data_IF_542607400992
#
_entry.id   IF_542607400992
#
_cell.length_a   1.000
_cell.length_b   1.000
_cell.length_c   1.000
_cell.angle_alpha   90.00
_cell.angle_beta   90.00
_cell.angle_gamma   90.00
#
_symmetry.space_group_name_H-M   'P 1'
#
loop_
_entity.id
_entity.type
_entity.pdbx_description
1 polymer ?
#
# COMPACT_ATOMS: atom_id res chain seq x y z
N UNK A 1 -8.80 18.59 2.55
CA UNK A 1 -7.94 18.23 1.82
C UNK A 1 -7.02 17.69 2.37
N UNK A 2 -6.47 16.18 1.33
CA UNK A 2 -6.12 14.93 1.68
C UNK A 2 -4.12 15.47 1.94
N UNK A 3 -3.52 15.17 2.65
CA UNK A 3 -2.05 15.42 2.67
C UNK A 3 -1.39 14.02 2.80
N UNK A 4 -0.20 14.63 2.24
CA UNK A 4 1.25 13.24 2.37
C UNK A 4 1.79 13.63 3.87
N UNK A 5 1.85 12.50 4.53
CA UNK A 5 1.76 12.19 6.02
C UNK A 5 3.21 10.84 5.69
N UNK A 6 3.95 10.66 6.84
CA UNK A 6 4.83 9.60 7.24
C UNK A 6 3.97 9.26 8.77
N UNK A 7 4.69 7.55 8.54
CA UNK A 7 3.65 6.97 10.01
C UNK A 7 5.12 6.76 10.45
N UNK A 8 5.37 6.98 11.46
CA UNK A 8 6.92 6.82 12.01
C UNK A 8 7.34 5.33 12.43
N UNK A 9 6.29 4.11 12.37
CA UNK A 9 6.19 2.88 12.22
C UNK A 9 7.15 2.64 10.98
N UNK A 10 6.39 3.09 9.90
CA UNK A 10 6.85 2.55 8.52
C UNK A 10 7.93 2.65 7.91
N UNK A 11 8.29 3.95 8.52
CA UNK A 11 9.01 4.72 8.36
C UNK A 11 10.71 3.70 9.03
N UNK A 12 10.37 3.77 10.44
CA UNK A 12 11.28 2.66 10.97
C UNK A 12 11.45 1.56 10.34
N UNK A 13 10.44 0.91 10.09
CA UNK A 13 10.62 -0.53 9.75
C UNK A 13 11.73 -0.35 8.43
N UNK A 14 11.56 0.73 7.46
CA UNK A 14 12.27 1.11 5.96
C UNK A 14 13.90 1.34 6.46
N UNK A 15 13.42 2.77 7.60
CA UNK A 15 15.34 2.87 7.82
C UNK A 15 15.80 1.38 8.56
N UNK A 16 15.30 1.21 9.40
CA UNK A 16 15.76 -1.05 9.72
C UNK A 16 16.40 -1.24 8.57
N UNK A 17 15.43 -1.75 7.54
CA UNK A 17 15.64 -2.25 6.58
C UNK A 17 17.31 -1.62 5.33
N UNK A 18 17.24 -0.08 5.85
CA UNK A 18 18.68 0.64 5.16
C UNK A 18 20.04 0.14 5.78
N UNK A 19 19.66 0.28 6.98
CA UNK A 19 21.17 -0.26 7.68
C UNK A 19 21.05 -1.75 7.50
N UNK A 20 20.16 -2.38 7.25
CA UNK A 20 20.31 -4.33 6.54
C UNK A 20 21.13 -4.14 5.86
N UNK A 21 20.93 -3.45 4.76
CA UNK A 21 21.80 -3.00 3.20
C UNK A 21 20.54 -2.80 1.98
N UNK A 22 19.04 -2.49 2.65
CA UNK A 22 17.93 -2.22 1.37
C UNK A 22 18.94 -1.42 0.47
N UNK A 23 18.49 -1.51 -0.76
CA UNK A 23 19.38 -0.63 -1.85
C UNK A 23 18.14 -0.42 -2.96
N UNK A 24 16.91 -1.30 -3.01
CA UNK A 24 15.64 -0.66 -3.64
C UNK A 24 15.33 0.84 -3.88
N UNK A 25 15.69 2.05 -2.86
CA UNK A 25 15.52 3.17 -2.89
C UNK A 25 16.07 4.10 -3.69
N UNK A 26 17.20 3.41 -4.51
CA UNK A 26 18.10 4.05 -5.76
C UNK A 26 17.19 4.33 -6.52
N UNK A 27 16.12 3.37 -7.01
CA UNK A 27 15.64 3.02 -8.16
C UNK A 27 14.52 4.22 -8.63
N UNK A 28 14.77 4.74 -9.85
CA UNK A 28 13.92 6.09 -9.77
C UNK A 28 14.45 6.94 -9.82
N UNK A 29 15.22 7.87 -8.45
CA UNK A 29 15.67 8.31 -7.82
C UNK A 29 16.68 9.30 -8.09
N UNK A 30 16.65 10.63 -8.08
CA UNK A 30 17.94 11.67 -8.10
C UNK A 30 18.84 11.13 -7.56
N UNK A 31 20.07 11.28 -8.36
CA UNK A 31 21.50 11.26 -6.98
C UNK A 31 21.59 12.05 -5.58
N UNK A 32 20.90 13.06 -5.68
CA UNK A 32 20.81 13.75 -4.62
C UNK A 32 20.01 13.01 -3.36
N UNK A 33 18.71 12.44 -3.77
CA UNK A 33 17.74 11.70 -3.03
C UNK A 33 18.29 10.50 -2.33
N UNK A 34 19.18 10.24 -3.47
CA UNK A 34 20.00 8.67 -2.74
C UNK A 34 21.68 9.30 -2.07
N UNK A 35 21.89 10.24 -1.97
CA UNK A 35 23.45 10.68 -1.30
C UNK A 35 22.17 11.06 -0.01
N UNK A 36 21.54 11.52 -0.03
CA UNK A 36 21.14 12.49 1.25
C UNK A 36 20.29 10.88 2.73
N UNK A 37 20.03 9.79 1.60
CA UNK A 37 19.69 8.60 2.16
C UNK A 37 20.81 7.88 2.62
N UNK A 38 21.73 7.58 1.93
CA UNK A 38 22.85 7.01 2.08
C UNK A 38 23.67 7.90 2.96
N UNK A 39 23.65 9.22 3.74
CA UNK A 39 23.91 9.98 4.74
C UNK A 39 23.06 9.38 5.93
N UNK A 40 22.29 8.61 6.21
CA UNK A 40 21.35 8.03 7.16
C UNK A 40 21.76 6.60 7.30
N UNK A 41 22.79 6.17 6.67
CA UNK A 41 23.36 4.90 6.91
C UNK A 41 24.27 4.83 8.05
N UNK A 42 24.73 4.41 9.04
CA UNK A 42 25.80 4.34 10.19
C UNK A 42 25.84 2.92 10.48
N UNK A 43 27.01 2.73 11.13
CA UNK A 43 27.55 1.73 11.95
C UNK A 43 26.92 1.14 12.53
N UNK A 44 25.84 1.95 13.20
CA UNK A 44 25.12 1.76 14.24
C UNK A 44 24.23 0.77 14.57
N UNK A 45 24.09 -0.01 15.30
CA UNK A 45 23.42 -1.67 16.21
C UNK A 45 22.16 -1.44 15.70
N UNK A 46 21.48 -1.81 14.42
CA UNK A 46 19.97 -1.86 14.46
C UNK A 46 19.51 -3.22 15.17
N UNK A 47 18.64 -3.67 15.66
CA UNK A 47 18.41 -5.32 15.76
C UNK A 47 18.19 -5.83 14.41
N UNK A 48 18.90 -7.62 15.15
CA UNK A 48 19.40 -8.19 14.14
C UNK A 48 17.52 -8.33 13.36
N UNK A 49 16.90 -8.61 14.09
CA UNK A 49 15.34 -8.96 13.27
C UNK A 49 15.15 -8.45 12.00
N UNK A 50 15.08 -7.11 11.52
CA UNK A 50 14.94 -6.69 10.50
C UNK A 50 15.79 -7.18 9.23
N UNK A 51 17.28 -7.66 9.32
CA UNK A 51 18.25 -8.85 8.45
C UNK A 51 16.95 -9.79 7.64
N UNK A 52 16.39 -10.27 8.55
CA UNK A 52 14.87 -11.75 8.17
C UNK A 52 14.21 -11.70 7.01
N UNK A 53 13.91 -10.10 6.72
CA UNK A 53 13.19 -9.46 5.95
C UNK A 53 13.63 -9.72 4.40
N UNK A 54 14.76 -9.86 3.86
CA UNK A 54 15.31 -10.63 2.68
C UNK A 54 15.38 -11.80 2.68
N UNK A 55 14.58 -11.97 1.55
CA UNK A 55 13.98 -13.29 1.06
C UNK A 55 14.91 -13.74 -0.19
N UNK A 56 15.60 -14.99 -0.41
CA UNK A 56 15.75 -15.78 -1.57
C UNK A 56 14.88 -16.20 -2.68
N UNK A 57 13.90 -16.47 -2.17
CA UNK A 57 12.81 -17.09 -2.92
C UNK A 57 12.29 -16.06 -3.94
N UNK A 58 12.02 -14.48 -3.84
CA UNK A 58 11.63 -13.52 -4.97
C UNK A 58 12.73 -13.05 -6.02
N UNK A 59 12.70 -13.04 -7.01
CA UNK A 59 13.92 -12.90 -7.88
C UNK A 59 13.92 -11.13 -7.99
N UNK A 60 12.75 -10.56 -8.19
CA UNK A 60 12.16 -9.42 -8.80
C UNK A 60 12.53 -8.04 -7.46
N UNK A 61 11.78 -8.81 -6.46
CA UNK A 61 11.82 -7.81 -5.11
C UNK A 61 11.85 -8.80 -3.97
N UNK A 62 13.04 -8.67 -3.56
CA UNK A 62 13.17 -9.77 -2.46
C UNK A 62 12.39 -9.50 -0.81
N UNK A 63 12.19 -8.42 -0.69
CA UNK A 63 11.68 -8.11 0.65
C UNK A 63 9.97 -8.17 0.93
N UNK A 64 9.77 -8.23 -0.84
CA UNK A 64 7.90 -8.83 -0.54
C UNK A 64 8.09 -10.05 -0.40
N UNK A 65 7.04 -10.84 0.35
CA UNK A 65 5.82 -9.97 1.67
C UNK A 65 6.33 -9.09 2.73
N UNK A 66 7.36 -9.78 3.04
CA UNK A 66 7.58 -9.50 4.35
C UNK A 66 7.84 -8.05 5.12
N UNK A 67 8.16 -7.24 3.86
CA UNK A 67 8.25 -5.88 4.31
C UNK A 67 7.04 -5.23 4.57
N UNK A 68 5.53 -6.04 3.39
CA UNK A 68 4.67 -5.34 3.35
C UNK A 68 3.87 -5.70 4.67
N UNK A 69 3.97 -7.62 5.25
CA UNK A 69 3.76 -7.60 6.62
C UNK A 69 4.25 -7.30 7.87
N UNK A 70 5.11 -6.37 7.73
CA UNK A 70 5.75 -5.70 8.66
C UNK A 70 4.93 -4.67 8.36
N UNK A 71 4.63 -3.68 7.92
CA UNK A 71 4.07 -2.64 7.93
C UNK A 71 2.27 -2.90 8.07
N UNK A 72 1.66 -4.23 7.91
CA UNK A 72 0.33 -4.08 8.01
C UNK A 72 0.55 -4.88 9.92
N UNK A 73 1.37 -5.24 10.61
CA UNK A 73 1.73 -5.65 11.58
C UNK A 73 1.60 -4.05 12.64
N UNK A 74 2.01 -3.07 12.04
CA UNK A 74 2.37 -1.94 12.93
C UNK A 74 0.74 -1.64 13.20
N UNK A 75 0.20 -1.96 12.50
CA UNK A 75 -1.31 -1.24 12.56
C UNK A 75 -2.00 -2.07 13.75
N UNK A 76 -1.61 -3.42 14.12
CA UNK A 76 -1.87 -4.30 15.20
C UNK A 76 -1.01 -3.89 16.44
N UNK A 77 -0.10 -2.70 16.72
CA UNK A 77 0.42 -2.90 17.72
C UNK A 77 -0.50 -2.32 18.82
N UNK A 78 0.29 -2.52 20.03
CA UNK A 78 -0.31 -1.48 21.61
C UNK A 78 0.47 0.13 20.80
N UNK A 79 -0.15 1.19 21.44
CA UNK A 79 0.72 2.32 21.24
C UNK A 79 1.80 2.49 21.96
N UNK A 80 2.09 1.82 23.10
CA UNK A 80 3.69 2.02 23.65
C UNK A 80 4.39 0.85 22.88
N UNK A 81 3.78 0.05 22.23
CA UNK A 81 4.88 -0.79 21.06
C UNK A 81 5.31 -2.29 22.07
N UNK A 82 5.04 -2.37 23.42
CA UNK A 82 5.35 -3.02 24.20
C UNK A 82 4.54 -4.75 23.88
N UNK A 83 3.55 -4.92 22.94
CA UNK A 83 2.75 -6.17 22.37
C UNK A 83 2.30 -5.75 21.34
N UNK A 84 1.38 -6.57 20.01
CA UNK A 84 0.36 -6.56 19.80
C UNK A 84 -1.05 -6.66 20.52
N UNK A 85 -1.66 -5.63 20.18
CA UNK A 85 -3.14 -5.05 20.73
C UNK A 85 -4.16 -6.33 20.33
N UNK A 86 -4.02 -6.77 19.20
CA UNK A 86 -4.71 -7.51 18.24
C UNK A 86 -3.98 -8.28 17.30
N UNK A 87 -3.37 -9.56 18.05
CA UNK A 87 -2.17 -10.66 17.01
C UNK A 87 -3.57 -11.18 16.39
N UNK A 88 -4.92 -11.72 17.05
CA UNK A 88 -5.74 -12.91 16.16
C UNK A 88 -5.94 -12.08 14.67
N UNK A 89 -6.46 -11.04 14.98
CA UNK A 89 -7.20 -10.15 13.89
C UNK A 89 -6.20 -10.08 12.82
N UNK A 90 -4.60 -10.00 13.38
CA UNK A 90 -3.54 -9.50 12.55
C UNK A 90 -3.14 -10.87 11.48
N UNK A 91 -2.75 -12.10 12.34
CA UNK A 91 -2.61 -13.20 11.68
C UNK A 91 -3.84 -13.55 10.58
N UNK A 92 -5.56 -13.54 10.72
CA UNK A 92 -6.53 -13.84 10.00
C UNK A 92 -6.51 -12.78 8.86
N UNK A 93 -5.77 -11.47 8.82
CA UNK A 93 -6.01 -10.90 8.11
C UNK A 93 -4.45 -10.86 7.28
N UNK A 94 -2.97 -11.22 7.44
CA UNK A 94 -2.02 -12.24 6.33
C UNK A 94 -2.76 -13.76 5.92
N UNK A 95 -3.59 -14.21 6.84
CA UNK A 95 -3.64 -15.60 6.67
C UNK A 95 -5.33 -15.58 5.08
N UNK A 96 -5.65 -14.27 4.82
CA UNK A 96 -6.74 -14.36 3.45
C UNK A 96 -6.48 -13.65 2.63
N UNK A 97 -4.70 -12.73 2.70
CA UNK A 97 -4.71 -12.01 1.71
C UNK A 97 -4.17 -13.55 1.01
N UNK A 98 -4.53 -13.49 -0.55
CA UNK A 98 -4.88 -13.86 -1.82
C UNK A 98 -3.05 -13.84 -2.22
N UNK A 99 -2.90 -12.75 -2.77
CA UNK A 99 -1.23 -12.44 -2.99
C UNK A 99 -0.33 -13.12 -2.24
N UNK A 100 -0.29 -13.30 -0.83
CA UNK A 100 0.92 -13.94 -0.56
C UNK A 100 1.13 -15.48 -0.50
N UNK A 101 1.90 -16.48 -0.90
CA UNK A 101 2.06 -17.96 -1.21
C UNK A 101 2.16 -18.52 -0.10
N UNK A 102 1.69 -19.48 0.32
CA UNK A 102 1.33 -20.03 1.73
C UNK A 102 2.85 -20.46 2.28
N UNK A 103 3.37 -20.90 1.42
CA UNK A 103 5.45 -21.24 2.37
C UNK A 103 5.60 -19.71 2.83
N UNK A 104 5.22 -18.50 2.35
CA UNK A 104 5.46 -17.07 3.12
C UNK A 104 4.53 -17.09 4.14
N UNK A 105 3.70 -17.80 4.75
CA UNK A 105 2.98 -17.80 5.86
C UNK A 105 2.64 -18.78 6.96
N UNK A 106 4.28 -19.82 7.06
CA UNK A 106 4.07 -20.89 7.28
C UNK A 106 4.58 -20.28 8.86
N UNK A 107 4.75 -21.43 9.78
CA UNK A 107 5.28 -21.60 11.15
C UNK A 107 6.13 -20.53 11.39
N UNK A 108 7.11 -20.14 10.79
CA UNK A 108 8.40 -19.27 10.87
C UNK A 108 8.30 -17.74 10.61
N UNK A 109 7.19 -17.32 10.02
CA UNK A 109 6.51 -16.13 10.03
C UNK A 109 6.31 -16.16 11.59
N UNK A 110 4.99 -16.63 12.05
CA UNK A 110 4.71 -16.51 12.85
C UNK A 110 5.70 -16.14 14.21
N UNK A 111 6.87 -17.56 14.08
CA UNK A 111 7.80 -17.23 15.58
C UNK A 111 8.66 -15.97 15.70
N UNK A 112 8.77 -15.60 14.20
CA UNK A 112 9.47 -14.75 13.71
C UNK A 112 8.88 -13.23 14.37
N UNK A 113 7.96 -13.26 13.75
CA UNK A 113 7.26 -11.81 13.79
C UNK A 113 6.33 -11.64 15.36
N UNK A 114 6.50 -12.09 16.19
CA UNK A 114 6.71 -12.22 17.93
C UNK A 114 7.22 -11.56 18.46
N UNK A 115 8.65 -11.30 17.80
CA UNK A 115 9.51 -10.33 18.00
C UNK A 115 9.80 -8.75 17.99
N UNK A 116 8.43 -8.66 16.69
CA UNK A 116 8.48 -7.31 16.10
C UNK A 116 8.55 -6.15 16.77
N UNK A 117 7.33 -6.36 18.13
CA UNK A 117 7.32 -5.42 18.83
C UNK A 117 8.85 -4.06 19.66
N UNK A 118 9.29 -5.62 19.85
CA UNK A 118 10.72 -5.54 20.67
C UNK A 118 11.40 -4.56 19.92
N UNK A 119 11.51 -5.16 18.50
CA UNK A 119 12.64 -4.74 17.46
C UNK A 119 12.23 -3.45 17.20
N UNK A 120 10.94 -3.07 16.73
CA UNK A 120 10.22 -1.69 16.28
C UNK A 120 10.96 -0.43 17.30
N UNK A 121 10.18 -0.90 18.58
CA UNK A 121 10.75 0.00 19.47
C UNK A 121 11.60 0.30 19.90
N UNK A 122 12.88 -0.68 19.59
CA UNK A 122 14.57 -0.02 19.95
C UNK A 122 14.78 0.92 18.15
N UNK A 123 14.82 0.53 17.20
CA UNK A 123 14.58 1.70 15.87
C UNK A 123 13.73 3.21 16.56
N UNK A 124 12.80 2.57 16.80
CA UNK A 124 11.69 4.24 17.56
C UNK A 124 12.61 5.34 18.22
N UNK A 125 12.87 4.30 19.42
CA UNK A 125 14.34 4.79 20.19
C UNK A 125 15.32 5.37 19.91
N UNK A 126 15.47 5.12 18.94
CA UNK A 126 17.52 5.54 18.23
C UNK A 126 17.68 6.89 17.98
N UNK A 127 18.05 7.49 18.63
CA UNK A 127 18.56 8.88 18.06
C UNK A 127 18.76 8.95 16.52
N UNK A 128 19.95 8.27 15.68
CA UNK A 128 19.75 7.76 14.59
C UNK A 128 18.24 7.64 13.90
N UNK A 129 17.40 7.27 14.11
CA UNK A 129 15.85 7.51 13.31
C UNK A 129 15.47 8.61 13.90
N UNK A 130 15.11 9.11 15.08
CA UNK A 130 15.03 10.36 15.23
C UNK A 130 15.57 11.64 14.37
N UNK A 131 16.42 11.61 14.03
CA UNK A 131 17.27 12.53 13.06
C UNK A 131 16.60 12.63 11.92
N UNK A 132 16.75 10.87 11.18
CA UNK A 132 16.13 10.83 9.95
C UNK A 132 14.44 10.58 10.03
N UNK A 133 13.87 10.75 10.84
CA UNK A 133 12.33 10.57 11.12
C UNK A 133 12.39 12.72 10.88
N UNK A 134 12.74 13.35 11.23
CA UNK A 134 12.68 14.67 11.41
C UNK A 134 12.97 15.49 9.73
N UNK A 135 14.08 14.81 9.57
CA UNK A 135 14.56 15.24 7.79
C UNK A 135 13.54 14.60 6.85
N UNK A 136 12.89 13.65 7.12
CA UNK A 136 11.57 12.92 6.47
C UNK A 136 10.42 13.97 6.44
N UNK A 137 9.88 14.03 7.43
CA UNK A 137 9.15 15.27 8.12
C UNK A 137 9.23 16.46 6.91
N UNK A 138 10.31 16.72 6.80
CA UNK A 138 10.65 18.05 6.46
C UNK A 138 10.12 17.41 4.75
N UNK A 139 11.01 16.45 4.50
CA UNK A 139 10.56 15.99 2.41
C UNK A 139 9.45 15.86 2.47
N UNK A 140 8.62 15.30 3.52
CA UNK A 140 6.98 15.05 3.28
C UNK A 140 6.34 16.73 3.32
N UNK A 141 6.76 17.72 4.09
CA UNK A 141 6.42 18.69 4.32
C UNK A 141 6.19 19.27 2.38
N UNK A 142 7.65 19.28 2.20
CA UNK A 142 8.19 19.58 0.75
C UNK A 142 7.57 18.99 -0.64
N UNK A 143 6.87 17.65 -0.30
CA UNK A 143 6.05 16.92 -1.22
C UNK A 143 4.48 17.14 -1.39
N UNK A 144 4.14 17.45 -0.17
CA UNK A 144 2.74 18.36 0.11
C UNK A 144 2.72 19.57 -0.91
N UNK A 145 3.98 20.65 -0.86
CA UNK A 145 4.10 21.86 -1.65
C UNK A 145 4.04 21.27 -3.19
N UNK A 146 4.63 20.57 -3.34
CA UNK A 146 5.26 19.95 -4.83
C UNK A 146 3.98 19.35 -5.46
N UNK A 147 3.19 18.82 -4.74
CA UNK A 147 2.00 17.93 -5.42
C UNK A 147 0.39 18.12 -5.37
N UNK A 148 0.47 19.36 -4.45
CA UNK A 148 -1.11 20.30 -3.94
C UNK A 148 -2.17 20.29 -4.83
N UNK A 149 -1.95 20.25 -6.42
CA UNK A 149 -2.82 20.03 -7.49
C UNK A 149 -3.39 19.26 -7.71
N UNK A 150 -2.48 17.87 -7.67
CA UNK A 150 -2.85 16.60 -7.52
C UNK A 150 -3.47 16.24 -6.05
N UNK A 151 -3.16 16.75 -4.69
CA UNK A 151 -3.80 16.45 -3.72
C UNK A 151 -5.43 16.87 -3.99
N UNK A 152 -5.34 18.10 -4.27
CA UNK A 152 -6.95 18.27 -4.73
C UNK A 152 -7.71 18.08 -5.46
N UNK A 153 -7.22 17.31 -6.61
CA UNK A 153 -8.07 16.27 -7.38
C UNK A 153 -8.05 15.24 -6.49
N UNK A 154 -7.52 14.28 -5.70
CA UNK A 154 -7.78 12.92 -5.55
C UNK A 154 -9.07 13.72 -4.08
N UNK A 155 -8.28 14.50 -3.29
CA UNK A 155 -10.33 15.23 -2.55
C UNK A 155 -10.91 15.05 -3.30
N UNK A 156 -11.13 16.01 -4.35
CA UNK A 156 -12.17 15.73 -5.56
C UNK A 156 -12.87 14.79 -5.78
N UNK A 157 -11.82 13.68 -6.54
CA UNK A 157 -12.61 12.31 -6.66
C UNK A 157 -13.41 11.53 -5.54
N UNK A 158 -12.47 11.96 -4.15
CA UNK A 158 -13.31 11.14 -3.07
C UNK A 158 -14.69 11.55 -2.66
N UNK A 159 -14.74 13.12 -2.31
CA UNK A 159 -16.21 13.64 -2.38
C UNK A 159 -16.98 13.14 -3.44
N UNK A 160 -16.66 13.39 -4.48
CA UNK A 160 -17.66 12.59 -6.08
C UNK A 160 -17.89 11.23 -5.36
N UNK A 161 -17.29 10.20 -4.97
CA UNK A 161 -17.28 9.47 -4.82
C UNK A 161 -18.32 8.81 -4.12
N UNK A 162 -17.80 9.61 -2.67
CA UNK A 162 -18.64 9.73 -1.47
C UNK A 162 -20.43 10.14 -1.63
N UNK A 163 -19.93 11.15 -2.32
CA UNK A 163 -21.83 11.51 -2.26
C UNK A 163 -22.26 11.05 -3.97
N UNK A 164 -21.77 10.61 -4.74
CA UNK A 164 -22.82 10.13 -6.20
C UNK A 164 -22.63 8.66 -5.81
N UNK A 165 -21.78 8.24 -5.45
CA UNK A 165 -21.11 6.49 -5.43
C UNK A 165 -21.63 5.15 -4.33
N UNK A 166 -21.98 6.28 -3.18
CA UNK A 166 -21.96 6.26 -1.89
C UNK A 166 -20.55 5.07 -1.10
N UNK A 167 -20.00 5.61 -1.79
CA UNK A 167 -18.08 4.81 -1.32
C UNK A 167 -18.22 4.89 0.31
N UNK A 168 -17.68 3.54 0.33
CA UNK A 168 -17.65 3.06 2.48
C UNK A 168 -16.36 3.94 2.79
N UNK A 169 -15.30 4.33 1.96
CA UNK A 169 -14.13 5.29 2.14
C UNK A 169 -14.42 6.57 2.20
N UNK A 170 -14.27 7.30 3.25
CA UNK A 170 -14.61 8.79 3.58
C UNK A 170 -12.97 9.69 3.42
N UNK A 171 -12.19 8.74 3.92
CA UNK A 171 -10.73 9.44 3.92
C UNK A 171 -9.80 8.83 3.37
N UNK A 172 -9.00 9.47 2.39
CA UNK A 172 -7.61 8.77 2.19
C UNK A 172 -6.36 9.63 2.76
N UNK A 173 -5.66 8.89 3.28
CA UNK A 173 -4.31 8.86 4.17
C UNK A 173 -3.13 8.54 3.02
N UNK A 174 -2.55 9.59 2.75
CA UNK A 174 -1.59 8.91 1.95
C UNK A 174 -0.21 8.80 2.75
N UNK A 175 0.66 8.15 2.09
CA UNK A 175 1.80 7.87 3.05
C UNK A 175 2.81 7.36 2.08
N UNK A 176 4.52 8.39 1.82
CA UNK A 176 5.30 8.30 1.64
C UNK A 176 6.06 8.01 2.05
N UNK A 177 7.10 7.01 1.54
CA UNK A 177 8.38 6.94 2.68
C UNK A 177 9.61 7.07 1.39
N UNK A 178 10.65 7.95 2.11
CA UNK A 178 11.71 7.65 0.54
C UNK A 178 12.54 6.81 0.47
N UNK A 179 12.85 5.80 1.32
CA UNK A 179 13.44 4.75 1.53
C UNK A 179 12.06 3.35 0.72
N UNK A 180 11.20 3.32 1.14
CA UNK A 180 10.28 2.58 0.17
C UNK A 180 10.66 2.50 -1.34
N UNK A 181 10.61 1.59 -2.33
CA UNK A 181 10.44 1.23 -3.81
C UNK A 181 9.64 1.78 -3.82
N UNK A 182 10.15 2.78 -5.17
CA UNK A 182 9.24 3.77 -6.27
C UNK A 182 7.94 3.08 -7.12
N UNK A 183 8.20 1.39 -6.93
CA UNK A 183 7.62 0.67 -7.66
C UNK A 183 6.34 -0.13 -6.62
N UNK A 184 6.72 0.32 -5.06
CA UNK A 184 6.21 -0.26 -4.30
C UNK A 184 5.21 -0.11 -3.45
N UNK A 185 4.08 -0.21 -3.58
CA UNK A 185 2.60 0.47 -3.11
C UNK A 185 1.52 -0.63 -2.52
N UNK A 186 1.63 -0.29 -0.58
CA UNK A 186 0.48 -1.55 0.04
C UNK A 186 -0.96 -0.17 0.32
N UNK A 187 -1.33 -1.04 0.16
CA UNK A 187 -2.83 -0.14 1.38
C UNK A 187 -3.57 -0.81 2.22
N UNK A 188 -4.40 -0.06 2.83
CA UNK A 188 -5.42 -0.54 3.76
C UNK A 188 -6.42 -0.20 4.12
N UNK A 189 -7.20 -0.71 4.67
CA UNK A 189 -8.73 -0.56 5.11
C UNK A 189 -8.73 -0.19 6.76
N UNK A 190 -8.67 0.76 7.38
CA UNK A 190 -9.15 0.92 8.47
C UNK A 190 -10.35 1.88 8.94
N UNK A 191 -11.35 1.14 9.20
CA UNK A 191 -13.18 1.81 9.12
C UNK A 191 -13.29 2.15 7.75
N UNK A 192 -13.99 3.93 7.58
CA UNK A 192 -13.86 4.31 6.60
C UNK A 192 -12.41 5.20 5.99
N UNK A 193 -11.23 5.00 6.49
CA UNK A 193 -10.38 5.48 6.16
C UNK A 193 -9.52 4.46 5.15
N UNK A 194 -9.08 4.84 4.03
CA UNK A 194 -8.21 4.19 3.36
C UNK A 194 -6.93 4.62 3.19
N UNK A 195 -5.99 4.24 3.47
CA UNK A 195 -4.04 4.11 3.70
C UNK A 195 -4.23 3.81 2.35
N UNK A 196 -2.79 4.89 1.67
CA UNK A 196 -1.72 4.14 0.60
C UNK A 196 -0.61 4.43 0.98
N UNK A 197 0.23 3.70 1.10
CA UNK A 197 1.69 3.73 1.22
C UNK A 197 2.63 3.09 0.10
N UNK A 198 3.20 4.16 -0.30
CA UNK A 198 4.27 4.17 -1.20
C UNK A 198 5.47 4.56 -1.25
N UNK A 199 6.76 4.23 -1.73
CA UNK A 199 7.83 4.87 -2.04
C UNK A 199 7.60 6.34 -2.72
N UNK A 200 6.89 6.55 -3.79
CA UNK A 200 6.88 7.35 -4.80
C UNK A 200 5.00 8.00 -4.60
N UNK A 201 4.86 9.54 -4.42
CA UNK A 201 3.50 9.92 -4.67
C UNK A 201 3.12 9.28 -6.09
N UNK A 202 2.14 8.89 -6.51
CA UNK A 202 1.67 8.79 -7.91
C UNK A 202 0.19 8.80 -7.26
N UNK A 203 -0.45 9.96 -8.33
CA UNK A 203 -1.70 9.86 -7.76
C UNK A 203 -2.51 9.26 -8.76
N UNK A 204 -2.33 8.77 -10.11
CA UNK A 204 -2.76 7.54 -10.58
C UNK A 204 -3.25 6.55 -9.57
N UNK A 205 -2.15 6.01 -8.84
CA UNK A 205 -2.27 4.64 -8.13
C UNK A 205 -3.08 4.95 -7.12
N UNK A 206 -3.25 6.21 -6.06
CA UNK A 206 -3.73 6.12 -5.18
C UNK A 206 -5.73 6.24 -5.52
N UNK A 207 -5.79 6.67 -6.61
CA UNK A 207 -6.81 6.88 -7.18
C UNK A 207 -7.69 5.56 -7.58
N UNK A 208 -6.45 4.95 -8.38
CA UNK A 208 -6.87 3.29 -8.77
C UNK A 208 -7.25 2.42 -7.68
N UNK A 209 -6.26 2.34 -6.66
CA UNK A 209 -6.54 1.57 -5.36
C UNK A 209 -7.93 1.93 -4.56
N UNK A 210 -8.17 3.34 -4.56
CA UNK A 210 -9.17 3.97 -3.84
C UNK A 210 -10.62 2.99 -4.70
N UNK A 211 -10.77 3.14 -6.20
CA UNK A 211 -11.60 3.12 -7.08
C UNK A 211 -12.06 1.53 -7.16
N UNK A 212 -11.38 0.33 -6.67
CA UNK A 212 -11.52 -0.92 -6.18
C UNK A 212 -12.76 -0.65 -4.87
N UNK A 213 -12.35 -0.26 -3.79
CA UNK A 213 -13.64 -0.01 -2.84
C UNK A 213 -14.93 0.19 -3.61
N UNK A 214 -14.91 0.97 -4.49
CA UNK A 214 -15.96 2.03 -4.98
C UNK A 214 -16.66 0.93 -5.60
N UNK A 215 -15.87 0.17 -6.54
CA UNK A 215 -16.26 -0.91 -7.92
C UNK A 215 -16.95 -2.33 -7.69
N UNK A 216 -16.00 -2.72 -6.46
CA UNK A 216 -16.15 -4.00 -5.81
C UNK A 216 -17.75 -4.52 -5.50
N UNK A 217 -18.01 -3.60 -4.97
CA UNK A 217 -19.60 -3.63 -4.34
C UNK A 217 -20.11 -4.25 -5.52
N UNK A 218 -20.42 -3.05 -6.84
CA UNK A 218 -21.06 -3.65 -7.88
C UNK A 218 -20.69 -4.48 -8.57
N UNK A 219 -19.66 -4.66 -8.80
CA UNK A 219 -19.11 -6.02 -9.54
C UNK A 219 -19.62 -6.86 -8.74
N UNK A 220 -19.96 -7.26 -7.20
CA UNK A 220 -20.39 -8.46 -6.36
C UNK A 220 -22.56 -8.33 -7.09
N UNK A 221 -22.78 -7.35 -7.42
CA UNK A 221 -24.20 -7.32 -7.52
C UNK A 221 -24.79 -8.38 -8.90
N UNK A 222 -23.53 -7.37 -9.32
CA UNK A 222 -23.37 -7.72 -11.36
C UNK A 222 -22.84 -9.27 -12.11
N UNK A 223 -22.48 -10.06 -10.71
CA UNK A 223 -21.79 -11.09 -11.07
C UNK A 223 -22.44 -12.32 -11.72
N UNK A 224 -23.45 -12.46 -11.92
CA UNK A 224 -24.10 -13.80 -12.81
C UNK A 224 -24.00 -12.89 -14.66
N UNK A 225 -24.16 -11.39 -14.38
CA UNK A 225 -23.94 -10.88 -15.81
C UNK A 225 -22.33 -11.17 -16.24
N UNK A 226 -21.91 -10.63 -15.48
CA UNK A 226 -19.78 -10.77 -15.89
C UNK A 226 -19.74 -12.63 -16.31
N UNK A 227 -20.17 -13.30 -15.26
CA UNK A 227 -19.89 -14.78 -15.34
C UNK A 227 -20.41 -15.32 -17.07
N UNK A 228 -21.86 -14.82 -17.19
CA UNK A 228 -22.29 -15.16 -18.38
C UNK A 228 -21.74 -15.09 -19.70
N UNK A 229 -20.94 -13.58 -19.61
CA UNK A 229 -19.64 -13.86 -20.91
C UNK A 229 -18.79 -14.17 -21.35
N UNK A 230 -18.31 -14.55 -19.77
CA UNK A 230 -16.84 -14.90 -20.28
C UNK A 230 -16.20 -14.52 -21.26
N UNK A 231 -15.99 -13.18 -21.25
CA UNK A 231 -15.02 -12.49 -22.08
C UNK A 231 -13.64 -11.83 -21.88
N UNK A 232 -12.66 -11.80 -22.22
CA UNK A 232 -11.49 -11.39 -22.71
C UNK A 232 -11.33 -9.70 -22.36
N UNK A 233 -10.91 -9.07 -21.36
CA UNK A 233 -10.98 -7.68 -21.09
C UNK A 233 -9.54 -7.13 -21.98
N UNK A 234 -9.53 -6.27 -22.27
CA UNK A 234 -8.80 -5.45 -23.00
C UNK A 234 -7.36 -5.26 -22.29
N UNK A 235 -6.23 -5.22 -22.14
CA UNK A 235 -5.06 -4.71 -21.27
C UNK A 235 -5.11 -5.19 -19.76
N UNK A 236 -5.46 -6.47 -19.92
CA UNK A 236 -5.82 -7.29 -18.47
C UNK A 236 -5.00 -9.06 -19.06
N UNK A 237 -3.91 -8.85 -17.50
CA UNK A 237 -2.93 -10.04 -17.87
C UNK A 237 -3.73 -10.89 -17.86
N UNK A 238 -3.21 -12.30 -18.71
CA UNK A 238 -3.75 -13.97 -18.32
C UNK A 238 -3.81 -14.15 -16.66
N UNK A 239 -2.67 -14.08 -15.76
CA UNK A 239 -2.93 -14.07 -14.41
C UNK A 239 -3.92 -13.95 -13.53
N UNK A 240 -5.06 -13.02 -14.36
CA UNK A 240 -5.87 -12.52 -13.75
C UNK A 240 -7.24 -13.53 -13.70
N UNK A 241 -7.20 -14.04 -14.52
CA UNK A 241 -7.82 -15.29 -15.00
C UNK A 241 -7.75 -16.42 -14.54
N UNK A 242 -6.77 -16.97 -13.81
CA UNK A 242 -6.43 -18.17 -13.45
C UNK A 242 -7.21 -18.84 -12.10
N UNK A 243 -8.01 -18.14 -11.52
CA UNK A 243 -8.56 -18.67 -10.82
C UNK A 243 -10.58 -19.04 -10.88
N UNK A 244 -10.22 -19.34 -12.09
CA UNK A 244 -12.14 -19.66 -13.08
C UNK A 244 -12.95 -18.41 -12.39
N UNK A 245 -14.40 -18.49 -11.98
CA UNK A 245 -15.04 -17.29 -11.87
C UNK A 245 -14.45 -16.50 -11.38
N UNK A 246 -13.80 -16.71 -9.99
CA UNK A 246 -13.38 -15.33 -9.04
C UNK A 246 -11.97 -14.78 -9.82
N UNK A 247 -11.46 -15.56 -11.10
CA UNK A 247 -10.38 -14.81 -11.94
C UNK A 247 -11.24 -14.20 -12.63
N UNK A 248 -12.45 -14.43 -13.63
CA UNK A 248 -13.00 -13.50 -14.44
C UNK A 248 -13.65 -12.48 -13.75
N UNK A 249 -13.99 -12.45 -12.17
CA UNK A 249 -14.72 -11.28 -11.53
C UNK A 249 -13.61 -10.21 -11.15
N UNK A 250 -12.39 -10.68 -11.02
CA UNK A 250 -10.92 -10.04 -10.97
C UNK A 250 -11.00 -8.95 -11.98
N UNK A 251 -10.76 -10.02 -13.32
CA UNK A 251 -9.96 -9.48 -14.61
C UNK A 251 -11.42 -8.31 -14.83
N UNK A 252 -12.46 -8.32 -14.53
CA UNK A 252 -13.52 -7.41 -15.10
C UNK A 252 -13.43 -6.27 -13.95
N UNK A 253 -13.50 -6.52 -12.34
CA UNK A 253 -12.90 -5.42 -11.66
C UNK A 253 -11.73 -4.50 -11.71
N UNK A 254 -10.71 -5.57 -12.27
CA UNK A 254 -9.64 -4.46 -12.91
C UNK A 254 -9.61 -3.52 -13.86
N UNK A 255 -10.90 -4.17 -15.04
CA UNK A 255 -10.56 -3.62 -16.19
C UNK A 255 -11.33 -2.25 -15.89
N UNK A 256 -12.63 -2.17 -15.38
CA UNK A 256 -13.56 -0.88 -14.70
C UNK A 256 -12.85 0.00 -14.24
N UNK A 257 -11.87 -0.48 -13.16
CA UNK A 257 -11.04 0.23 -12.23
C UNK A 257 -10.26 1.19 -13.18
N UNK A 258 -9.59 0.57 -14.09
CA UNK A 258 -8.85 1.28 -15.29
C UNK A 258 -9.34 1.87 -15.94
N UNK A 259 -10.60 1.79 -16.41
CA UNK A 259 -11.23 2.89 -17.29
C UNK A 259 -12.16 3.92 -16.33
N UNK A 260 -12.50 2.96 -15.15
CA UNK A 260 -13.20 4.88 -13.90
C UNK A 260 -11.46 5.48 -13.88
N UNK A 261 -11.00 5.13 -13.51
CA UNK A 261 -9.50 6.01 -12.90
C UNK A 261 -9.25 6.62 -14.67
N UNK A 262 -9.57 6.98 -15.21
CA UNK A 262 -9.10 7.56 -16.57
C UNK A 262 -9.72 8.09 -16.51
N UNK A 263 -11.53 7.81 -16.74
CA UNK A 263 -12.17 9.33 -16.55
C UNK A 263 -12.04 10.18 -15.30
N UNK A 264 -12.11 9.55 -14.57
CA UNK A 264 -12.31 10.56 -13.43
C UNK A 264 -10.71 11.34 -12.83
N UNK A 265 -9.88 11.16 -13.49
CA UNK A 265 -8.34 11.53 -13.58
C UNK A 265 -8.80 12.96 -14.50
N UNK A 266 -9.74 12.45 -15.91
CA UNK A 266 -10.09 13.88 -16.74
C UNK A 266 -11.10 14.33 -16.12
N UNK A 267 -11.95 14.57 -14.96
CA UNK A 267 -12.88 15.05 -14.42
C UNK A 267 -14.40 14.90 -15.02
N UNK A 268 -13.96 13.87 -15.91
CA UNK A 268 -15.38 13.26 -16.71
C UNK A 268 -16.06 12.15 -15.96
N UNK A 269 -16.92 12.13 -14.78
CA UNK A 269 -17.63 11.51 -13.59
C UNK A 269 -18.78 10.78 -14.05
N UNK A 270 -19.02 9.53 -14.10
CA UNK A 270 -20.20 8.55 -14.31
C UNK A 270 -21.90 8.94 -13.57
N UNK A 271 -22.51 9.37 -14.35
CA UNK A 271 -23.73 9.64 -13.53
C UNK A 271 -24.26 8.13 -12.24
N UNK A 272 -24.02 7.17 -12.66
CA UNK A 272 -24.90 5.68 -12.20
C UNK A 272 -23.40 5.02 -12.72
N UNK A 273 -22.72 4.78 -11.49
CA UNK A 273 -21.43 3.72 -11.41
C UNK A 273 -22.34 2.29 -11.91
N UNK A 274 -23.45 2.14 -11.33
CA UNK A 274 -24.45 0.38 -12.06
C UNK A 274 -24.49 0.11 -13.39
N UNK A 275 -24.59 1.72 -13.90
CA UNK A 275 -25.03 1.46 -14.94
C UNK A 275 -23.81 2.05 -16.34
N UNK A 276 -22.70 2.46 -15.48
CA UNK A 276 -21.47 2.36 -16.35
C UNK A 276 -21.28 0.95 -16.46
N UNK A 277 -20.69 0.61 -15.14
CA UNK A 277 -20.17 -1.10 -14.76
C UNK A 277 -20.95 -1.73 -16.05
N UNK A 278 -22.43 -1.57 -16.05
CA UNK A 278 -23.15 -2.74 -16.95
C UNK A 278 -22.79 -2.67 -18.48
N UNK A 279 -22.37 -1.48 -18.52
CA UNK A 279 -22.03 -0.74 -20.39
C UNK A 279 -20.89 -1.70 -20.33
N UNK A 280 -20.08 -1.84 -19.44
CA UNK A 280 -18.92 -2.27 -19.78
C UNK A 280 -18.59 -3.87 -19.44
N UNK A 281 -19.74 -4.15 -19.23
CA UNK A 281 -19.89 -6.02 -19.40
C UNK A 281 -20.30 -6.23 -20.89
#
# INVERSE_FOLDING_TARGET
>A
MDTISNIPEISAIYFALLQCGYDFFTIERSRGHNDRIWGFVDDGTIPPFFSGVRQDTCEVYPYWPLAAILETASFYLQPDYSQFRDFDSFHERIMSAGNIADNERDQKLWTWITDFPAALSEVLASDAFRRYLEWESKWVTEQNSKYEKELCLIQSCLDVCVNKYGSPVRNIQIVINPIKCVYSADYYLNGDSFLFSSGAFRANSVIHEFLHHVVHPVVMMLKEMVLARKDVYPDIDSSYYLSGDAGQLSAFEEYAVRKLTKDVLTMDYQEIITDYLKSLV
#
